data_IF_235460194569
#
_entry.id   IF_235460194569
#
_cell.length_a   1.000
_cell.length_b   1.000
_cell.length_c   1.000
_cell.angle_alpha   90.00
_cell.angle_beta   90.00
_cell.angle_gamma   90.00
#
_symmetry.space_group_name_H-M   'P 1'
#
loop_
_entity.id
_entity.type
_entity.pdbx_description
1 polymer ?
#
# COMPACT_ATOMS: atom_id res chain seq x y z
N UNK A 1 -11.17 -26.70 29.31
CA UNK A 1 -11.78 -26.81 27.73
C UNK A 1 -10.82 -27.95 27.33
N UNK A 2 -11.75 -28.61 26.51
CA UNK A 2 -11.15 -30.03 26.24
C UNK A 2 -10.03 -30.32 25.11
N UNK A 3 -9.73 -31.36 25.13
CA UNK A 3 -8.33 -31.60 24.19
C UNK A 3 -8.64 -31.48 22.68
N UNK A 4 -10.04 -31.33 22.22
CA UNK A 4 -10.36 -31.52 21.28
C UNK A 4 -10.59 -29.98 20.63
N UNK A 5 -11.16 -29.56 21.63
CA UNK A 5 -11.24 -28.01 21.25
C UNK A 5 -10.11 -27.33 21.47
N UNK A 6 -9.20 -27.41 21.99
CA UNK A 6 -7.83 -26.84 21.90
C UNK A 6 -7.00 -27.19 20.76
N UNK A 7 -7.28 -28.56 20.14
CA UNK A 7 -6.70 -28.79 18.90
C UNK A 7 -7.60 -28.02 18.05
N UNK A 8 -8.58 -28.22 18.00
CA UNK A 8 -9.51 -27.13 17.08
C UNK A 8 -9.29 -25.53 16.77
N UNK A 9 -9.37 -25.46 17.93
CA UNK A 9 -8.82 -23.55 17.84
C UNK A 9 -7.69 -23.61 17.22
N UNK A 10 -6.50 -24.31 17.55
CA UNK A 10 -5.08 -24.28 17.00
C UNK A 10 -5.28 -24.25 15.30
N UNK A 11 -5.78 -25.25 15.03
CA UNK A 11 -5.92 -25.48 13.67
C UNK A 11 -6.61 -24.56 13.34
N UNK A 12 -7.68 -24.02 13.66
CA UNK A 12 -8.11 -22.40 13.13
C UNK A 12 -7.56 -21.68 13.00
N UNK A 13 -6.62 -21.30 13.88
CA UNK A 13 -5.18 -20.10 14.05
C UNK A 13 -4.16 -20.32 13.59
N UNK A 14 -3.83 -21.26 12.54
CA UNK A 14 -3.08 -22.00 11.56
C UNK A 14 -3.53 -21.53 10.42
N UNK A 15 -4.90 -22.05 9.85
CA UNK A 15 -5.66 -21.58 8.80
C UNK A 15 -5.68 -20.25 8.53
N UNK A 16 -5.83 -19.41 9.58
CA UNK A 16 -6.08 -18.27 9.71
C UNK A 16 -4.79 -17.36 9.22
N UNK A 17 -3.86 -17.78 10.04
CA UNK A 17 -2.50 -17.05 9.81
C UNK A 17 -2.09 -17.39 8.13
N UNK A 18 -2.65 -18.85 7.50
CA UNK A 18 -2.46 -19.12 6.08
C UNK A 18 -3.06 -18.51 5.05
N UNK A 19 -4.85 -17.91 5.69
CA UNK A 19 -5.49 -16.99 4.60
C UNK A 19 -5.25 -15.36 4.33
N UNK A 20 -4.67 -15.12 5.51
CA UNK A 20 -4.32 -13.52 5.34
C UNK A 20 -2.99 -13.70 4.16
N UNK A 21 -3.16 -13.40 3.51
CA UNK A 21 -1.86 -12.99 2.58
C UNK A 21 -1.59 -11.84 3.36
N UNK A 22 -0.15 -12.22 4.05
CA UNK A 22 0.70 -10.41 4.61
C UNK A 22 0.78 -10.29 3.60
N UNK A 23 0.68 -9.16 3.06
CA UNK A 23 0.80 -8.04 2.33
C UNK A 23 1.93 -7.48 3.24
N UNK A 24 3.48 -8.21 2.80
CA UNK A 24 4.15 -7.48 3.51
C UNK A 24 4.46 -5.85 3.42
N UNK A 25 5.37 -4.65 4.43
CA UNK A 25 5.56 -3.90 3.99
C UNK A 25 6.08 -3.57 2.23
N UNK A 26 6.84 -4.37 2.00
CA UNK A 26 7.29 -4.78 0.94
C UNK A 26 6.50 -4.74 -0.05
N UNK A 27 5.16 -5.02 -0.11
CA UNK A 27 3.77 -5.64 -0.95
C UNK A 27 3.48 -3.73 -1.01
N UNK A 28 3.05 -3.12 -0.15
CA UNK A 28 2.65 -1.83 0.03
C UNK A 28 3.57 -0.67 -0.24
N UNK A 29 4.72 -1.02 0.04
CA UNK A 29 6.36 0.52 -0.78
C UNK A 29 5.63 -0.55 -2.50
N UNK A 30 5.78 -1.66 -3.05
CA UNK A 30 5.37 -1.73 -4.41
C UNK A 30 4.40 -1.05 -4.98
N UNK A 31 3.24 -1.52 -4.60
CA UNK A 31 2.13 -0.92 -4.43
C UNK A 31 2.31 0.95 -4.95
N UNK A 32 2.57 1.47 -3.62
CA UNK A 32 2.93 2.89 -3.60
C UNK A 32 4.15 3.48 -4.80
N UNK A 33 5.03 2.37 -5.11
CA UNK A 33 5.96 3.35 -6.59
C UNK A 33 5.00 3.06 -7.81
N UNK A 34 4.52 1.92 -7.89
CA UNK A 34 3.50 1.71 -9.21
C UNK A 34 2.83 2.97 -8.76
N UNK A 35 1.95 3.12 -7.82
CA UNK A 35 1.13 4.75 -7.87
C UNK A 35 2.02 5.91 -8.00
N UNK A 36 2.81 6.12 -7.22
CA UNK A 36 3.80 7.08 -7.54
C UNK A 36 4.01 7.58 -9.31
N UNK A 37 4.20 6.12 -9.99
CA UNK A 37 4.38 6.92 -11.58
C UNK A 37 3.28 6.74 -11.85
N UNK A 38 1.98 5.91 -11.87
CA UNK A 38 0.95 6.61 -12.34
C UNK A 38 0.58 7.86 -12.06
N UNK A 39 0.54 8.39 -10.82
CA UNK A 39 0.38 10.01 -10.95
C UNK A 39 1.44 10.79 -11.47
N UNK A 40 2.53 10.34 -11.63
CA UNK A 40 3.64 11.42 -12.18
C UNK A 40 3.15 11.45 -13.89
N UNK A 41 2.99 10.13 -14.60
CA UNK A 41 1.89 9.78 -15.67
C UNK A 41 1.15 11.26 -15.52
N UNK A 42 0.03 10.62 -15.31
CA UNK A 42 -1.44 11.17 -15.06
C UNK A 42 -1.15 12.87 -14.80
N UNK A 43 -0.12 13.30 -13.60
CA UNK A 43 0.08 14.63 -13.60
C UNK A 43 0.76 15.62 -15.23
N UNK A 44 1.53 14.54 -15.82
CA UNK A 44 2.52 14.93 -17.06
C UNK A 44 1.32 15.48 -18.08
N UNK A 45 0.24 14.34 -18.23
CA UNK A 45 -0.78 14.68 -19.40
C UNK A 45 -1.60 15.70 -18.64
N UNK A 46 -2.09 16.22 -17.53
CA UNK A 46 -3.33 17.42 -17.46
C UNK A 46 -2.08 18.60 -17.65
N UNK A 47 -0.56 18.70 -17.64
CA UNK A 47 0.33 20.28 -17.73
C UNK A 47 -0.25 20.10 -19.03
N UNK A 48 -0.03 18.66 -20.14
CA UNK A 48 -0.22 18.82 -21.61
C UNK A 48 -1.64 19.71 -22.32
N UNK A 49 -2.22 19.56 -21.02
CA UNK A 49 -4.31 19.36 -20.80
C UNK A 49 -4.27 21.02 -20.72
N UNK A 50 -3.52 21.99 -19.94
CA UNK A 50 -3.27 23.12 -19.38
C UNK A 50 -4.22 22.86 -18.20
N UNK A 51 -4.90 21.88 -17.82
CA UNK A 51 -5.73 21.43 -16.43
C UNK A 51 -5.19 21.81 -15.11
N UNK A 52 -4.97 23.04 -15.11
CA UNK A 52 -4.10 23.53 -14.13
C UNK A 52 -4.93 23.08 -12.27
N UNK A 53 -5.92 22.80 -12.27
CA UNK A 53 -6.59 22.11 -10.57
C UNK A 53 -6.19 20.73 -10.77
N UNK A 54 -6.33 19.88 -12.15
CA UNK A 54 -5.95 18.13 -12.15
C UNK A 54 -4.51 18.40 -11.84
N UNK A 55 -3.66 19.32 -12.06
CA UNK A 55 -2.11 19.57 -12.01
C UNK A 55 -1.81 19.44 -10.36
N UNK A 56 -2.64 20.85 -9.19
CA UNK A 56 -2.73 20.67 -8.69
C UNK A 56 -3.08 19.52 -7.82
N UNK A 57 -4.01 18.62 -7.73
CA UNK A 57 -4.43 17.39 -7.25
C UNK A 57 -3.55 16.36 -7.43
N UNK A 58 -3.16 16.32 -8.40
CA UNK A 58 -1.84 15.34 -8.55
C UNK A 58 -0.61 15.79 -7.53
N UNK A 59 -0.05 16.83 -8.25
CA UNK A 59 0.99 17.00 -7.30
C UNK A 59 0.62 16.82 -5.76
N UNK A 60 -0.44 17.11 -4.84
CA UNK A 60 -0.80 17.19 -3.70
C UNK A 60 -0.78 15.32 -3.34
N UNK A 61 -1.30 14.45 -3.88
CA UNK A 61 -1.24 13.38 -4.30
C UNK A 61 0.59 12.25 -4.50
N UNK A 62 1.08 13.12 -5.23
CA UNK A 62 2.86 12.63 -5.30
C UNK A 62 3.42 13.28 -4.04
N UNK A 63 3.25 14.22 -3.54
CA UNK A 63 3.48 14.66 -2.00
C UNK A 63 3.10 14.06 -1.12
N UNK A 64 2.24 13.31 -0.76
CA UNK A 64 1.51 12.10 0.26
C UNK A 64 2.08 10.89 -0.11
N UNK A 65 2.30 10.21 -1.33
CA UNK A 65 2.77 9.03 -1.59
C UNK A 65 4.67 9.41 -1.68
N UNK A 66 5.25 10.24 -1.42
CA UNK A 66 6.44 10.29 -1.13
C UNK A 66 6.81 10.40 0.22
N UNK A 67 5.46 10.90 1.15
CA UNK A 67 6.15 11.49 2.35
C UNK A 67 5.81 9.77 3.05
N UNK A 68 4.75 9.48 2.45
CA UNK A 68 4.40 7.51 3.26
C UNK A 68 5.17 6.95 3.49
N UNK A 69 6.08 6.74 1.40
CA UNK A 69 7.40 5.84 1.59
C UNK A 69 8.13 6.61 1.97
N UNK A 70 8.77 7.48 2.26
CA UNK A 70 9.84 7.93 3.40
C UNK A 70 9.80 7.46 4.49
N UNK A 71 8.36 7.46 5.48
CA UNK A 71 8.28 6.62 6.79
C UNK A 71 8.47 5.49 6.76
N UNK A 72 7.71 4.79 5.19
CA UNK A 72 8.00 2.89 5.53
C UNK A 72 9.56 2.99 5.32
N UNK A 73 10.56 3.74 4.88
CA UNK A 73 11.73 3.46 4.64
C UNK A 73 12.75 3.17 5.80
N UNK A 74 11.86 4.42 6.47
CA UNK A 74 12.57 4.14 8.00
C UNK A 74 11.78 3.48 9.35
N UNK A 75 11.00 2.74 9.02
CA UNK A 75 10.50 1.94 9.71
C UNK A 75 11.00 0.29 9.48
N UNK A 76 11.81 0.40 8.36
CA UNK A 76 12.53 -0.89 7.85
C UNK A 76 11.72 -2.04 6.76
N UNK A 77 11.98 -1.20 5.82
CA UNK A 77 11.49 -1.91 4.28
C UNK A 77 12.21 -1.30 3.67
#
# INVERSE_FOLDING_TARGET
>A
MSESEANFWSWVAEEVKQARPQEGIEDVVAWLEAEKKRAEERRFDYILRGDEEKVAYWNGRLEVINEVLRKLRRVGA
#
